data_IF_176327053765
#
_entry.id   IF_176327053765
#
_cell.length_a   1.000
_cell.length_b   1.000
_cell.length_c   1.000
_cell.angle_alpha   90.00
_cell.angle_beta   90.00
_cell.angle_gamma   90.00
#
_symmetry.space_group_name_H-M   'P 1'
#
loop_
_entity.id
_entity.type
_entity.pdbx_description
1 polymer ?
#
# COMPACT_ATOMS: atom_id res chain seq x y z
N UNK A 1 31.45 1.28 2.27
CA UNK A 1 30.44 2.24 2.10
C UNK A 1 29.15 1.07 2.39
N UNK A 2 28.09 0.71 3.52
CA UNK A 2 27.10 -0.10 3.66
C UNK A 2 25.82 0.42 2.63
N UNK A 3 25.41 0.16 1.96
CA UNK A 3 23.91 0.10 1.31
C UNK A 3 22.66 0.33 2.26
N UNK A 4 22.45 1.95 2.25
CA UNK A 4 21.45 1.62 3.84
C UNK A 4 20.20 1.13 2.89
N UNK A 5 19.32 -0.05 2.98
CA UNK A 5 18.18 -0.12 2.61
C UNK A 5 16.95 0.91 2.80
N UNK A 6 16.51 1.28 1.98
CA UNK A 6 15.46 1.70 2.00
C UNK A 6 14.30 1.29 3.27
N UNK A 7 13.37 2.50 3.96
CA UNK A 7 12.68 1.53 5.01
C UNK A 7 11.48 2.42 4.59
N UNK A 8 10.23 1.79 4.63
CA UNK A 8 9.14 2.72 4.58
C UNK A 8 8.15 2.28 6.25
N UNK A 9 7.12 2.90 6.12
CA UNK A 9 6.13 2.80 7.62
C UNK A 9 5.20 2.16 6.38
N UNK A 10 4.35 1.07 7.28
CA UNK A 10 3.35 0.37 7.01
C UNK A 10 2.22 1.28 7.72
N UNK A 11 1.29 1.69 6.78
CA UNK A 11 0.35 2.51 7.12
C UNK A 11 -0.89 2.03 8.22
N UNK A 12 -0.86 0.04 8.31
CA UNK A 12 -2.03 -0.05 9.23
C UNK A 12 -0.94 -0.52 10.38
N UNK A 13 -0.52 -1.32 10.86
CA UNK A 13 0.29 -1.25 11.54
C UNK A 13 1.20 -0.14 11.85
N UNK A 14 1.91 1.09 11.43
CA UNK A 14 2.86 2.19 11.78
C UNK A 14 4.44 1.79 11.76
N UNK A 15 4.75 0.65 11.93
CA UNK A 15 6.11 0.06 12.18
C UNK A 15 6.52 0.12 10.86
N UNK A 16 7.83 0.71 10.74
CA UNK A 16 9.16 0.93 9.97
C UNK A 16 9.86 -0.53 9.68
N UNK A 17 9.61 -0.75 8.27
CA UNK A 17 10.23 -2.22 7.94
C UNK A 17 11.12 -1.93 6.63
N UNK A 18 11.72 -3.46 6.10
CA UNK A 18 12.65 -2.63 4.92
C UNK A 18 11.58 -2.32 3.49
N UNK A 19 11.86 -1.91 2.65
CA UNK A 19 10.64 -1.83 1.26
C UNK A 19 10.49 -3.18 0.85
N UNK A 20 11.44 -3.64 1.09
CA UNK A 20 11.57 -5.32 0.10
C UNK A 20 9.92 -6.29 1.16
N UNK A 21 9.98 -5.57 2.32
CA UNK A 21 8.76 -6.44 3.47
C UNK A 21 7.74 -5.84 3.57
N UNK A 22 7.23 -4.91 2.52
CA UNK A 22 5.82 -4.55 2.46
C UNK A 22 5.76 -4.65 0.92
N UNK A 23 4.09 -4.47 1.14
CA UNK A 23 3.54 -3.80 -0.67
C UNK A 23 3.42 -2.81 -0.84
N UNK A 24 3.74 -1.95 -2.12
CA UNK A 24 3.26 -1.03 -2.25
C UNK A 24 1.60 -1.03 -2.64
N UNK A 25 1.19 -0.25 -2.58
CA UNK A 25 -0.68 0.55 -3.56
C UNK A 25 -0.56 1.36 -4.25
N UNK A 26 -0.18 1.61 -5.34
CA UNK A 26 -0.27 2.97 -6.10
C UNK A 26 -1.86 3.41 -6.32
N UNK A 27 -1.44 4.87 -6.29
CA UNK A 27 -2.69 5.25 -7.60
C UNK A 27 -1.88 5.58 -9.01
N UNK A 28 -2.26 5.37 -9.72
CA UNK A 28 -2.14 6.07 -11.30
C UNK A 28 -2.27 7.33 -11.22
N UNK A 29 -1.68 7.69 -12.57
CA UNK A 29 -1.96 9.44 -13.04
C UNK A 29 -3.52 9.39 -12.98
N UNK A 30 -4.06 8.28 -13.85
CA UNK A 30 -5.09 8.06 -14.52
C UNK A 30 -6.66 7.70 -12.94
N UNK A 31 -5.77 7.84 -12.02
CA UNK A 31 -6.61 7.52 -11.00
C UNK A 31 -7.27 6.08 -10.30
N UNK A 32 -6.23 5.22 -11.30
CA UNK A 32 -6.31 3.60 -10.86
C UNK A 32 -5.60 3.09 -9.75
N UNK A 33 -6.06 2.57 -9.01
CA UNK A 33 -5.53 1.83 -7.17
C UNK A 33 -5.09 0.01 -7.80
N UNK A 34 -3.80 0.06 -7.73
CA UNK A 34 -3.43 -1.45 -8.12
C UNK A 34 -2.12 -1.42 -7.04
N UNK A 35 -1.77 -3.10 -6.75
CA UNK A 35 -0.59 -3.38 -6.28
C UNK A 35 0.87 -3.28 -6.67
N UNK A 36 1.85 -2.26 -6.64
CA UNK A 36 2.77 -2.50 -7.02
C UNK A 36 3.60 -3.69 -6.98
N UNK A 37 3.58 -4.49 -7.82
CA UNK A 37 4.92 -5.64 -7.27
C UNK A 37 6.34 -5.26 -7.93
N UNK A 38 6.35 -4.39 -8.69
CA UNK A 38 7.43 -4.18 -9.42
C UNK A 38 8.25 -2.99 -8.66
N UNK A 39 7.28 -2.23 -8.13
CA UNK A 39 8.08 -0.64 -7.57
C UNK A 39 8.13 -0.18 -8.34
N UNK A 40 7.81 0.19 -9.67
CA UNK A 40 8.37 1.03 -11.01
C UNK A 40 6.97 1.85 -10.83
N UNK A 41 5.70 1.21 -10.63
CA UNK A 41 4.98 2.09 -11.41
C UNK A 41 4.58 3.85 -10.56
N UNK A 42 4.04 4.44 -11.73
CA UNK A 42 3.71 5.89 -11.96
C UNK A 42 3.01 6.23 -10.88
N UNK A 43 2.72 6.97 -9.97
CA UNK A 43 1.83 7.67 -9.13
C UNK A 43 1.95 7.62 -7.49
N UNK A 44 1.14 7.90 -7.07
CA UNK A 44 1.40 8.17 -5.21
C UNK A 44 1.00 6.60 -5.18
N UNK A 45 1.85 6.14 -4.08
CA UNK A 45 2.46 5.02 -3.47
C UNK A 45 2.49 5.18 -1.80
N UNK A 46 1.22 3.98 -1.35
CA UNK A 46 1.28 3.72 0.35
C UNK A 46 1.85 2.12 0.48
N UNK A 47 2.86 2.13 1.68
CA UNK A 47 2.86 1.04 1.77
C UNK A 47 2.23 0.25 3.41
N UNK A 48 2.30 -1.01 2.70
CA UNK A 48 2.00 -1.66 3.85
C UNK A 48 2.08 -3.12 4.15
N UNK A 49 2.15 -3.78 5.41
CA UNK A 49 2.48 -5.23 5.76
C UNK A 49 1.92 -6.19 4.44
N UNK A 50 2.34 -6.96 4.05
CA UNK A 50 1.59 -7.92 2.78
C UNK A 50 1.13 -9.10 4.12
N UNK A 51 -0.07 -8.75 4.68
CA UNK A 51 -0.97 -9.47 5.71
C UNK A 51 -2.09 -9.06 5.56
N UNK A 52 -3.40 -9.56 5.70
CA UNK A 52 -4.82 -8.88 5.80
C UNK A 52 -5.33 -8.13 6.52
N UNK A 53 -4.44 -8.20 8.23
CA UNK A 53 -4.42 -7.39 9.31
C UNK A 53 -4.54 -5.80 8.91
N UNK A 54 -3.15 -5.67 8.02
CA UNK A 54 -2.48 -4.34 8.11
C UNK A 54 -3.76 -3.48 7.11
N UNK A 55 -4.07 -4.61 6.19
CA UNK A 55 -4.70 -4.01 4.86
C UNK A 55 -6.30 -3.68 5.47
N UNK A 56 -7.21 -4.37 6.28
CA UNK A 56 -8.14 -4.16 6.96
C UNK A 56 -8.07 -3.24 7.52
N UNK A 57 -6.59 -2.60 8.23
CA UNK A 57 -6.43 -1.59 9.31
C UNK A 57 -6.78 -0.70 8.37
N UNK A 58 -6.18 -0.17 7.62
CA UNK A 58 -6.18 0.91 6.52
C UNK A 58 -7.06 1.58 5.85
N UNK A 59 -8.18 -0.26 5.40
CA UNK A 59 -9.04 0.34 5.00
C UNK A 59 -10.14 0.89 6.10
N UNK A 60 -10.56 0.26 7.22
CA UNK A 60 -11.49 0.76 8.39
C UNK A 60 -11.03 2.34 8.77
N UNK A 61 -9.52 2.36 8.58
CA UNK A 61 -9.34 4.23 9.68
C UNK A 61 -9.13 4.78 7.87
N UNK A 62 -9.22 4.76 6.72
CA UNK A 62 -9.62 5.56 5.46
C UNK A 62 -8.17 5.63 5.44
N UNK A 63 -7.27 5.38 6.14
CA UNK A 63 -5.69 5.70 5.86
C UNK A 63 -5.20 5.82 4.94
N UNK A 64 -5.76 4.69 3.95
CA UNK A 64 -5.36 4.40 2.67
C UNK A 64 -5.65 5.84 1.76
N UNK A 65 -7.00 5.99 1.94
CA UNK A 65 -7.87 6.86 0.73
C UNK A 65 -7.35 8.31 1.11
N UNK A 66 -7.25 8.85 2.67
CA UNK A 66 -5.93 10.12 3.01
C UNK A 66 -4.96 10.25 2.31
N UNK A 67 -4.30 8.59 2.63
CA UNK A 67 -2.69 8.87 1.90
C UNK A 67 -2.57 8.37 0.81
N UNK A 68 -3.29 8.12 -0.45
CA UNK A 68 -3.47 8.28 -1.69
C UNK A 68 -4.47 9.36 -2.54
N UNK A 69 -5.00 10.21 -1.86
CA UNK A 69 -5.84 11.02 -1.84
C UNK A 69 -7.07 11.40 -2.45
N UNK A 70 -7.62 10.04 -2.17
CA UNK A 70 -8.85 9.97 -3.38
C UNK A 70 -9.82 8.50 -2.63
N UNK A 71 -10.92 8.78 -3.44
CA UNK A 71 -11.73 7.57 -2.22
C UNK A 71 -11.65 6.19 -3.65
N UNK A 72 -11.78 5.21 -2.16
CA UNK A 72 -11.19 3.60 -3.26
C UNK A 72 -13.38 3.03 -3.15
N UNK A 73 -13.42 2.31 -3.68
CA UNK A 73 -14.31 1.39 -3.91
C UNK A 73 -14.56 0.13 -3.14
N UNK A 74 -15.46 -0.42 -2.64
CA UNK A 74 -15.50 -1.62 -2.30
C UNK A 74 -14.87 -2.29 -3.61
N UNK A 75 -15.41 -2.41 -4.35
CA UNK A 75 -14.50 -3.61 -5.27
C UNK A 75 -13.21 -3.14 -5.74
N UNK A 76 -12.75 -2.43 -5.30
CA UNK A 76 -10.82 -1.94 -5.18
C UNK A 76 -10.74 -2.94 -4.19
N UNK A 77 -11.42 -2.62 -2.85
CA UNK A 77 -10.52 -2.93 -1.83
C UNK A 77 -10.73 -4.62 -1.69
N UNK A 78 -12.04 -5.19 -2.13
CA UNK A 78 -11.51 -6.79 -2.83
C UNK A 78 -10.97 -7.18 -3.35
N UNK A 79 -10.70 -6.45 -4.56
CA UNK A 79 -9.47 -6.65 -5.08
C UNK A 79 -8.07 -6.97 -4.81
N UNK A 80 -7.89 -6.00 -3.99
CA UNK A 80 -6.57 -5.54 -2.95
C UNK A 80 -6.60 -6.98 -2.12
N UNK A 81 -7.48 -7.55 -1.12
CA UNK A 81 -8.05 -8.45 -0.09
C UNK A 81 -7.63 -9.78 -1.16
N UNK A 82 -7.69 -10.09 -2.40
CA UNK A 82 -7.65 -11.18 -3.19
C UNK A 82 -6.21 -11.11 -3.44
N UNK A 83 -5.49 -10.21 -3.83
CA UNK A 83 -4.56 -10.40 -4.48
C UNK A 83 -3.40 -10.17 -2.81
N UNK A 84 -3.94 -10.52 -1.56
CA UNK A 84 -2.99 -10.46 -0.61
C UNK A 84 -3.53 -12.02 0.13
N UNK A 85 -4.02 -12.45 -0.48
CA UNK A 85 -5.13 -14.17 0.01
C UNK A 85 -3.95 -14.73 -0.44
#
# INVERSE_FOLDING_TARGET
MVKKIPQRMCLGCQERKNKKELIRIVRSPEGDISIDTTGKKNGRGAYICPDKACLEAVIKSKRLEKNLETEISEEVYNKLREQLS
#
